data_IF_493451736496
#
_entry.id   IF_493451736496
#
_cell.length_a   1.000
_cell.length_b   1.000
_cell.length_c   1.000
_cell.angle_alpha   90.00
_cell.angle_beta   90.00
_cell.angle_gamma   90.00
#
_symmetry.space_group_name_H-M   'P 1'
#
loop_
_entity.id
_entity.type
_entity.pdbx_description
1 polymer ?
#
# COMPACT_ATOMS: atom_id res chain seq x y z
N UNK A 1 20.20 -26.48 11.73
CA UNK A 1 19.89 -24.92 12.55
C UNK A 1 19.45 -24.21 11.92
N UNK A 2 20.10 -23.44 11.38
CA UNK A 2 20.28 -22.14 10.43
C UNK A 2 19.06 -21.54 9.64
N UNK A 3 18.32 -22.76 9.29
CA UNK A 3 16.99 -22.48 9.02
C UNK A 3 15.72 -22.15 9.29
N UNK A 4 15.63 -22.49 10.81
CA UNK A 4 14.75 -22.49 11.73
C UNK A 4 14.46 -21.01 12.12
N UNK A 5 16.06 -19.83 11.84
CA UNK A 5 16.76 -18.80 12.50
C UNK A 5 16.06 -17.74 11.35
N UNK A 6 15.76 -18.42 10.15
CA UNK A 6 15.50 -17.09 9.16
C UNK A 6 13.78 -16.98 9.06
N UNK A 7 14.15 -15.69 9.34
CA UNK A 7 12.59 -14.87 9.46
C UNK A 7 11.70 -15.04 8.41
N UNK A 8 12.41 -15.37 6.75
CA UNK A 8 11.57 -15.94 5.80
C UNK A 8 10.77 -16.85 6.11
N UNK A 9 11.35 -17.91 6.56
CA UNK A 9 11.02 -19.20 6.38
C UNK A 9 10.28 -19.68 8.17
N UNK A 10 10.35 -18.65 8.89
CA UNK A 10 9.36 -18.37 9.81
C UNK A 10 7.83 -18.02 9.58
N UNK A 11 8.40 -16.54 8.71
CA UNK A 11 6.62 -16.03 8.15
C UNK A 11 5.81 -16.99 7.10
N UNK A 12 6.88 -17.72 6.50
CA UNK A 12 6.30 -18.96 5.11
C UNK A 12 5.08 -20.18 6.15
N UNK A 13 6.36 -20.28 7.49
CA UNK A 13 5.34 -21.62 8.18
C UNK A 13 4.22 -20.48 9.30
N UNK A 14 4.56 -19.46 9.46
CA UNK A 14 3.09 -19.11 10.19
C UNK A 14 2.07 -18.60 9.17
N UNK A 15 2.47 -18.39 8.05
CA UNK A 15 1.14 -18.18 6.93
C UNK A 15 0.43 -19.68 6.72
N UNK A 16 1.32 -20.81 6.26
CA UNK A 16 0.94 -21.58 6.06
C UNK A 16 -0.08 -22.51 7.43
N UNK A 17 0.79 -22.19 8.89
CA UNK A 17 -0.51 -22.37 9.91
C UNK A 17 -1.34 -21.44 10.05
N UNK A 18 -1.23 -20.19 9.59
CA UNK A 18 -2.37 -19.60 9.88
C UNK A 18 -3.75 -19.79 9.12
N UNK A 19 -3.68 -20.26 7.60
CA UNK A 19 -3.89 -20.76 6.59
C UNK A 19 -5.42 -22.19 7.14
N UNK A 20 -4.48 -22.82 7.63
CA UNK A 20 -4.94 -24.27 8.06
C UNK A 20 -5.51 -23.94 9.80
N UNK A 21 -5.29 -22.99 10.41
CA UNK A 21 -6.02 -23.06 11.55
C UNK A 21 -7.66 -22.31 10.94
N UNK A 22 -7.59 -21.15 10.30
CA UNK A 22 -8.90 -20.63 10.09
C UNK A 22 -9.15 -21.60 9.04
N UNK A 23 -8.66 -22.89 8.02
CA UNK A 23 -9.64 -23.50 7.08
C UNK A 23 -9.89 -24.72 7.81
N UNK A 24 -9.79 -25.20 9.19
CA UNK A 24 -9.97 -26.30 10.16
C UNK A 24 -10.63 -25.66 11.58
N UNK A 25 -10.51 -24.98 12.03
CA UNK A 25 -11.16 -24.50 12.54
C UNK A 25 -11.60 -22.61 12.74
N UNK A 26 -12.41 -22.58 11.67
CA UNK A 26 -12.85 -20.92 11.27
C UNK A 26 -13.29 -20.14 12.52
N UNK A 27 -13.84 -20.52 13.47
CA UNK A 27 -13.85 -19.92 14.78
C UNK A 27 -13.03 -19.13 15.27
N UNK A 28 -11.94 -20.42 15.83
CA UNK A 28 -10.80 -20.14 16.55
C UNK A 28 -9.91 -19.12 15.09
N UNK A 29 -10.08 -18.90 13.88
CA UNK A 29 -8.97 -18.66 13.32
C UNK A 29 -9.76 -17.06 13.33
N UNK A 30 -10.83 -16.75 13.31
CA UNK A 30 -11.80 -15.42 13.40
C UNK A 30 -11.11 -14.62 14.87
N UNK A 31 -10.66 -15.28 15.87
CA UNK A 31 -10.32 -14.90 17.32
C UNK A 31 -9.39 -14.66 17.39
N UNK A 32 -7.87 -15.13 16.41
CA UNK A 32 -6.45 -14.94 16.08
C UNK A 32 -6.59 -13.44 15.15
N UNK A 33 -7.90 -12.55 15.10
CA UNK A 33 -7.38 -11.57 14.89
C UNK A 33 -6.67 -10.52 15.71
N UNK A 34 -6.78 -10.46 17.36
CA UNK A 34 -6.24 -9.75 18.06
C UNK A 34 -4.57 -10.21 17.93
N UNK A 35 -3.96 -11.14 17.41
CA UNK A 35 -2.67 -11.00 17.30
C UNK A 35 -1.80 -10.47 16.06
N UNK A 36 -3.03 -10.35 14.98
CA UNK A 36 -2.75 -9.41 13.95
C UNK A 36 -2.76 -8.28 14.23
N UNK A 37 -3.90 -7.73 14.57
CA UNK A 37 -3.98 -6.53 14.65
C UNK A 37 -3.21 -5.60 15.98
N UNK A 38 -2.47 -6.27 16.64
CA UNK A 38 -1.52 -5.78 17.73
C UNK A 38 0.05 -6.20 17.14
N UNK A 39 0.27 -7.01 15.76
CA UNK A 39 1.62 -6.40 15.42
C UNK A 39 1.47 -5.12 14.69
N UNK A 40 0.31 -5.15 14.45
CA UNK A 40 0.05 -3.72 13.28
C UNK A 40 0.30 -2.93 14.25
N UNK A 41 -0.50 -2.59 15.18
CA UNK A 41 -0.22 -1.45 15.98
C UNK A 41 1.28 -1.33 16.62
N UNK A 42 1.52 -2.48 17.01
CA UNK A 42 3.40 -2.24 17.22
C UNK A 42 4.07 -1.45 16.39
N UNK A 43 3.75 -1.81 14.82
CA UNK A 43 4.45 -0.97 13.59
C UNK A 43 3.91 0.66 13.41
N UNK A 44 2.68 0.58 13.38
CA UNK A 44 1.53 1.77 13.63
C UNK A 44 2.64 3.08 14.50
N UNK A 45 2.80 2.11 15.77
CA UNK A 45 3.43 2.82 16.51
C UNK A 45 4.78 3.82 16.29
N UNK A 46 5.72 2.74 15.86
CA UNK A 46 7.13 3.50 15.27
C UNK A 46 7.39 4.10 14.04
N UNK A 47 6.40 4.00 12.99
CA UNK A 47 6.43 4.32 11.51
C UNK A 47 6.27 6.22 11.49
N UNK A 48 5.53 6.55 11.92
CA UNK A 48 5.37 8.15 12.14
C UNK A 48 6.63 8.88 12.62
N UNK A 49 7.09 8.35 14.06
CA UNK A 49 8.73 9.34 14.06
C UNK A 49 9.38 8.26 13.33
N UNK A 50 9.57 7.58 12.69
CA UNK A 50 10.92 7.03 12.00
C UNK A 50 11.02 7.74 10.54
N UNK A 51 9.42 7.67 10.31
CA UNK A 51 9.31 8.60 8.86
C UNK A 51 9.77 9.72 8.91
N UNK A 52 9.28 10.62 10.05
CA UNK A 52 10.05 12.49 10.34
C UNK A 52 11.24 12.34 10.59
N UNK A 53 11.62 11.51 10.92
CA UNK A 53 13.50 11.74 11.19
C UNK A 53 13.72 11.06 10.24
N UNK A 54 13.78 10.16 9.47
CA UNK A 54 14.30 9.91 7.98
C UNK A 54 14.26 11.29 7.34
N UNK A 55 12.91 11.52 6.95
CA UNK A 55 12.98 12.87 6.06
C UNK A 55 13.39 13.44 6.61
N UNK A 56 13.17 14.42 7.34
CA UNK A 56 14.22 15.72 7.69
C UNK A 56 15.64 15.84 7.49
N UNK A 57 16.29 13.64 7.99
CA UNK A 57 17.43 13.51 8.55
C UNK A 57 17.99 13.85 6.69
N UNK A 58 17.29 13.03 5.92
CA UNK A 58 17.12 13.50 4.27
C UNK A 58 17.31 14.65 3.39
N UNK A 59 16.84 15.64 3.78
CA UNK A 59 16.33 16.73 3.64
C UNK A 59 17.72 17.74 3.86
N UNK A 60 17.85 17.58 5.21
CA UNK A 60 19.33 17.92 5.47
C UNK A 60 20.54 18.09 5.15
N UNK A 61 21.15 16.58 4.99
CA UNK A 61 21.84 15.95 4.09
C UNK A 61 21.87 16.12 2.75
N UNK A 62 21.40 16.90 2.06
CA UNK A 62 20.86 17.31 0.63
C UNK A 62 21.83 18.66 0.55
N UNK A 63 21.31 18.86 1.54
CA UNK A 63 21.96 20.98 1.95
C UNK A 63 21.27 21.62 0.60
N UNK A 64 20.14 21.61 -0.08
CA UNK A 64 19.89 22.19 -1.26
C UNK A 64 18.18 22.10 -1.39
N UNK A 65 17.05 22.74 -1.26
CA UNK A 65 16.14 22.65 -1.32
C UNK A 65 16.22 22.90 -3.09
N UNK A 66 16.91 22.89 -4.15
CA UNK A 66 16.37 22.72 -5.46
C UNK A 66 16.36 21.06 -5.73
N UNK A 67 17.79 20.18 -4.98
CA UNK A 67 17.58 19.00 -4.79
C UNK A 67 16.49 18.21 -4.44
N UNK A 68 16.12 18.77 -3.34
CA UNK A 68 14.54 17.85 -2.39
C UNK A 68 13.95 17.81 -3.53
N UNK A 69 13.54 19.23 -4.88
CA UNK A 69 11.97 19.59 -5.39
C UNK A 69 12.71 18.97 -6.45
N UNK A 70 14.10 18.20 -6.96
CA UNK A 70 14.05 17.60 -8.48
C UNK A 70 13.82 16.38 -7.99
N UNK A 71 14.31 15.68 -6.60
CA UNK A 71 13.98 14.39 -6.62
C UNK A 71 12.35 13.83 -6.49
N UNK A 72 12.12 15.13 -5.25
CA UNK A 72 10.42 14.75 -5.58
C UNK A 72 9.79 14.92 -6.25
N UNK A 73 10.05 15.87 -7.36
CA UNK A 73 9.41 15.96 -8.71
C UNK A 73 9.52 14.51 -9.72
N UNK A 74 10.41 14.33 -9.63
CA UNK A 74 10.77 13.51 -10.65
C UNK A 74 10.48 11.89 -9.66
N UNK A 75 10.36 11.77 -8.73
CA UNK A 75 9.13 10.83 -8.18
C UNK A 75 7.93 11.13 -8.28
N UNK A 76 7.16 12.18 -8.30
CA UNK A 76 5.85 11.82 -8.21
C UNK A 76 5.62 11.50 -10.04
N UNK A 77 6.41 12.36 -10.81
CA UNK A 77 6.03 12.19 -12.09
C UNK A 77 6.60 10.70 -12.45
N UNK A 78 7.39 9.89 -11.81
CA UNK A 78 7.47 8.45 -12.56
C UNK A 78 6.51 7.69 -11.80
N UNK A 79 5.92 8.01 -10.74
CA UNK A 79 4.34 7.34 -9.84
C UNK A 79 3.52 7.07 -10.77
N UNK A 80 3.30 8.77 -11.28
CA UNK A 80 2.24 8.85 -12.04
C UNK A 80 2.17 8.08 -13.19
N UNK A 81 3.48 7.91 -14.24
CA UNK A 81 3.36 7.27 -15.14
C UNK A 81 3.17 5.67 -14.96
N UNK A 82 3.71 5.01 -14.09
CA UNK A 82 3.94 3.71 -13.86
C UNK A 82 2.62 3.22 -12.88
N UNK A 83 1.52 4.46 -12.25
CA UNK A 83 -0.01 3.69 -12.01
C UNK A 83 -0.42 3.97 -13.21
N UNK A 84 -0.32 4.55 -13.97
CA UNK A 84 -1.00 4.81 -15.25
C UNK A 84 -1.23 3.50 -16.01
N UNK A 85 0.17 3.01 -16.35
CA UNK A 85 0.76 1.55 -17.17
C UNK A 85 -0.07 0.48 -15.96
N UNK A 86 -0.33 0.68 -14.93
CA UNK A 86 -0.98 -0.30 -14.33
C UNK A 86 -2.29 -0.25 -14.06
N UNK A 87 -3.16 0.95 -14.38
CA UNK A 87 -4.53 1.08 -14.81
C UNK A 87 -4.26 0.42 -16.36
N UNK A 88 -3.86 0.46 -17.38
CA UNK A 88 -3.75 0.14 -18.50
C UNK A 88 -4.01 -1.00 -18.23
N UNK A 89 -2.95 -2.01 -18.13
CA UNK A 89 -2.60 -3.14 -17.84
C UNK A 89 -3.99 -4.05 -17.21
N UNK A 90 -4.35 -3.45 -16.11
CA UNK A 90 -5.76 -3.92 -15.44
C UNK A 90 -7.01 -4.03 -16.26
N UNK A 91 -7.30 -3.00 -16.84
CA UNK A 91 -8.25 -2.62 -17.49
C UNK A 91 -8.26 -3.70 -18.71
N UNK A 92 -6.84 -3.41 -19.36
CA UNK A 92 -6.68 -4.42 -20.58
C UNK A 92 -7.02 -5.92 -20.37
N UNK A 93 -6.13 -6.71 -19.30
CA UNK A 93 -6.54 -7.69 -19.12
C UNK A 93 -7.81 -8.32 -18.62
N UNK A 94 -8.81 -7.32 -17.92
CA UNK A 94 -9.84 -7.26 -17.52
C UNK A 94 -11.22 -7.62 -18.41
N UNK A 95 -10.54 -6.83 -19.41
CA UNK A 95 -11.69 -6.86 -20.75
C UNK A 95 -11.09 -8.15 -21.65
N UNK A 96 -9.92 -8.84 -21.45
CA UNK A 96 -9.41 -9.67 -21.90
C UNK A 96 -10.31 -11.23 -21.66
N UNK A 97 -9.85 -11.48 -20.61
CA UNK A 97 -9.70 -12.39 -19.41
C UNK A 97 -11.46 -13.13 -19.04
N UNK A 98 -12.50 -11.65 -19.09
CA UNK A 98 -13.25 -11.44 -18.72
C UNK A 98 -13.99 -11.88 -17.14
N UNK A 99 -13.04 -11.60 -16.22
CA UNK A 99 -13.31 -12.64 -14.73
C UNK A 99 -15.11 -12.52 -14.50
N UNK A 100 -15.61 -11.75 -14.69
CA UNK A 100 -17.24 -11.24 -14.63
C UNK A 100 -18.15 -11.95 -14.94
N UNK A 101 -17.82 -12.42 -16.56
CA UNK A 101 -18.97 -13.07 -17.27
C UNK A 101 -19.41 -14.27 -16.44
N UNK A 102 -20.61 -15.05 -16.96
CA UNK A 102 -21.27 -15.95 -16.62
C UNK A 102 -21.60 -15.90 -14.66
N UNK A 103 -21.34 -15.06 -14.33
CA UNK A 103 -21.69 -14.85 -12.75
C UNK A 103 -22.93 -14.36 -12.87
N UNK A 104 -23.86 -14.76 -11.70
CA UNK A 104 -25.30 -14.41 -11.66
C UNK A 104 -25.51 -13.49 -10.37
N UNK A 105 -25.42 -12.46 -10.39
CA UNK A 105 -25.32 -11.23 -9.28
C UNK A 105 -26.38 -12.14 -8.33
N UNK A 106 -27.44 -12.37 -8.45
CA UNK A 106 -28.93 -13.25 -7.48
C UNK A 106 -27.93 -14.09 -6.80
N UNK A 107 -26.80 -14.91 -6.77
CA UNK A 107 -26.34 -16.08 -6.30
C UNK A 107 -25.83 -15.18 -5.20
N UNK A 108 -24.67 -14.11 -5.10
CA UNK A 108 -23.56 -13.96 -4.79
C UNK A 108 -23.98 -13.19 -3.24
N UNK A 109 -23.95 -13.60 -2.18
CA UNK A 109 -24.45 -12.80 -1.34
C UNK A 109 -23.60 -11.79 -0.87
N UNK A 110 -24.01 -10.57 -0.97
CA UNK A 110 -23.21 -9.01 -0.85
C UNK A 110 -23.03 -8.61 1.14
N UNK A 111 -21.80 -8.36 1.36
CA UNK A 111 -21.50 -7.73 2.41
C UNK A 111 -22.63 -6.49 2.71
N UNK A 112 -22.58 -5.94 3.79
CA UNK A 112 -22.45 -4.45 3.98
C UNK A 112 -21.39 -3.07 3.88
N UNK A 113 -22.25 -2.50 2.64
CA UNK A 113 -21.00 -1.43 2.15
C UNK A 113 -21.56 -0.21 2.61
N UNK A 114 -22.43 -0.18 2.99
CA UNK A 114 -23.05 1.27 3.30
C UNK A 114 -22.96 2.56 3.62
N UNK A 115 -21.44 2.21 4.68
CA UNK A 115 -20.77 3.04 4.94
C UNK A 115 -19.61 3.25 4.07
N UNK A 116 -19.32 2.57 3.24
CA UNK A 116 -18.05 2.90 1.97
C UNK A 116 -18.66 3.61 1.00
N UNK A 117 -19.96 3.16 0.47
CA UNK A 117 -21.03 4.12 -0.23
C UNK A 117 -21.01 5.61 0.22
N UNK A 118 -21.91 5.96 1.76
CA UNK A 118 -21.64 7.33 1.82
C UNK A 118 -20.10 7.70 1.66
N UNK A 119 -19.00 7.30 2.19
CA UNK A 119 -18.29 8.10 2.39
C UNK A 119 -17.62 8.22 1.35
N UNK A 120 -17.85 7.78 0.23
CA UNK A 120 -17.35 7.65 -1.41
C UNK A 120 -17.99 8.92 -1.60
N UNK A 121 -19.69 9.06 -1.81
CA UNK A 121 -20.08 10.10 -1.79
C UNK A 121 -19.67 11.50 -1.67
N UNK A 122 -19.31 11.67 -0.37
CA UNK A 122 -18.79 12.83 0.21
C UNK A 122 -17.39 13.12 -0.45
N UNK A 123 -16.68 12.23 -0.63
CA UNK A 123 -15.01 12.49 -1.25
C UNK A 123 -15.07 13.79 -2.27
N UNK A 124 -15.16 15.25 -1.25
CA UNK A 124 -14.09 16.18 -2.30
C UNK A 124 -13.35 16.33 -2.21
N UNK A 125 -12.75 16.29 -3.67
CA UNK A 125 -11.14 16.73 -3.93
C UNK A 125 -10.56 17.68 -2.66
N UNK A 126 -11.28 18.60 -2.68
CA UNK A 126 -10.56 19.88 -1.91
C UNK A 126 -10.37 19.48 -0.57
N UNK A 127 -11.08 18.46 -0.25
CA UNK A 127 -10.82 18.08 1.17
C UNK A 127 -9.30 17.16 1.69
N UNK A 128 -8.99 16.45 0.45
CA UNK A 128 -8.21 15.43 -0.01
C UNK A 128 -6.58 16.39 -0.01
N UNK A 129 -6.80 18.02 -0.60
CA UNK A 129 -5.82 18.71 -0.56
C UNK A 129 -5.55 19.69 1.01
N UNK A 130 -6.83 20.10 1.36
CA UNK A 130 -6.81 20.43 2.78
C UNK A 130 -5.90 19.90 4.12
N UNK A 131 -6.09 18.13 3.45
CA UNK A 131 -5.76 17.36 4.86
C UNK A 131 -4.47 17.12 4.18
N UNK A 132 -3.56 17.50 3.83
CA UNK A 132 -2.16 17.19 3.36
C UNK A 132 -1.78 18.19 4.50
N UNK A 133 -2.02 18.96 4.74
CA UNK A 133 -1.75 20.45 5.84
C UNK A 133 -2.86 20.07 7.33
N UNK A 134 -1.74 19.66 7.74
CA UNK A 134 -1.96 19.16 9.20
C UNK A 134 -2.94 20.27 10.39
N UNK A 135 -4.47 20.37 10.65
CA UNK A 135 -4.39 21.29 11.70
C UNK A 135 -3.66 21.66 12.74
N UNK A 136 -3.00 20.41 13.24
CA UNK A 136 -1.77 20.02 14.81
C UNK A 136 -1.01 19.14 14.04
N UNK A 137 0.03 19.41 14.34
CA UNK A 137 1.06 18.74 14.14
C UNK A 137 1.20 17.24 15.06
N UNK A 138 1.21 17.39 16.32
CA UNK A 138 0.98 16.54 17.37
C UNK A 138 -0.17 15.55 17.14
N UNK A 139 -1.19 15.80 16.33
CA UNK A 139 -2.11 15.38 16.40
C UNK A 139 -1.82 14.25 14.79
N UNK A 140 -1.51 14.51 13.65
CA UNK A 140 -0.93 13.74 12.83
C UNK A 140 -0.33 12.71 13.42
N UNK A 141 0.52 13.07 13.95
CA UNK A 141 1.86 11.60 14.85
C UNK A 141 1.16 10.93 15.58
N UNK A 142 -0.09 11.58 16.53
CA UNK A 142 -0.71 10.55 17.74
C UNK A 142 -2.13 9.60 16.42
N UNK A 143 -2.64 10.38 15.33
CA UNK A 143 -3.03 9.51 14.40
C UNK A 143 -2.81 8.55 13.66
N UNK A 144 -1.33 8.71 13.44
CA UNK A 144 -0.39 8.20 12.18
C UNK A 144 -0.34 8.67 11.06
N UNK A 145 -1.17 10.01 10.80
CA UNK A 145 -1.34 10.32 9.42
C UNK A 145 -0.03 10.67 8.85
N UNK A 146 0.50 9.58 7.82
CA UNK A 146 1.38 9.69 7.08
C UNK A 146 1.77 10.60 6.21
N UNK A 147 0.78 10.80 5.18
CA UNK A 147 1.10 12.39 4.25
C UNK A 147 0.89 13.72 5.40
N UNK A 148 0.23 13.71 6.19
CA UNK A 148 0.66 14.84 7.28
C UNK A 148 2.21 15.05 7.65
N UNK A 149 2.37 13.80 8.30
CA UNK A 149 3.87 14.11 9.00
C UNK A 149 4.80 14.35 7.57
N UNK A 150 4.52 13.10 6.50
CA UNK A 150 5.66 13.91 5.35
C UNK A 150 5.76 15.44 5.12
N UNK A 151 4.06 16.11 4.76
CA UNK A 151 4.24 16.80 4.86
C UNK A 151 5.41 17.96 5.71
N UNK A 152 4.40 18.12 7.11
CA UNK A 152 5.30 18.47 8.09
C UNK A 152 6.68 18.07 8.13
N UNK A 153 7.35 17.21 8.21
CA UNK A 153 8.36 16.77 8.06
C UNK A 153 9.38 17.57 6.82
N UNK A 154 8.94 17.73 5.89
CA UNK A 154 9.45 18.44 4.38
C UNK A 154 10.07 19.60 4.90
N UNK A 155 8.73 20.77 5.70
CA UNK A 155 9.15 22.17 6.40
C UNK A 155 9.84 22.03 7.16
N UNK A 156 9.65 20.89 7.70
CA UNK A 156 10.75 21.16 9.24
C UNK A 156 11.95 20.46 8.89
N UNK A 157 12.67 19.79 8.13
CA UNK A 157 13.81 20.02 7.04
C UNK A 157 14.16 21.34 6.74
N UNK A 158 13.56 21.75 5.79
CA UNK A 158 13.77 22.68 4.89
C UNK A 158 14.38 23.58 5.65
N UNK A 159 13.05 23.89 6.98
CA UNK A 159 13.84 24.84 8.48
C UNK A 159 15.07 24.65 9.11
N UNK A 160 15.44 23.67 9.11
CA UNK A 160 16.39 22.71 9.66
C UNK A 160 18.07 22.77 8.42
N UNK A 161 17.40 23.26 7.59
CA UNK A 161 18.45 23.32 6.50
C UNK A 161 18.74 24.83 6.42
N UNK A 162 17.98 25.82 6.37
CA UNK A 162 18.01 27.14 6.50
C UNK A 162 18.38 27.88 7.60
N UNK A 163 18.81 26.74 9.07
CA UNK A 163 19.69 27.43 10.20
C UNK A 163 20.94 26.86 9.85
N UNK A 164 21.26 26.21 8.78
CA UNK A 164 22.83 26.39 8.44
C UNK A 164 23.73 25.73 9.56
N UNK A 165 25.16 25.53 9.99
CA UNK A 165 25.81 25.43 11.04
C UNK A 165 24.82 25.34 12.41
N UNK A 166 24.31 26.00 12.68
CA UNK A 166 23.18 25.82 13.89
C UNK A 166 22.08 25.30 14.26
N UNK A 167 21.73 24.40 12.38
CA UNK A 167 21.26 23.20 12.77
C UNK A 167 21.82 21.99 13.15
N UNK A 168 22.88 21.82 13.15
CA UNK A 168 23.97 20.50 13.02
C UNK A 168 23.71 19.66 14.44
N UNK A 169 23.95 20.42 15.55
CA UNK A 169 23.45 19.92 16.91
C UNK A 169 22.09 18.96 16.73
N UNK A 170 21.19 19.71 16.30
CA UNK A 170 19.49 18.71 16.09
C UNK A 170 19.20 17.71 15.12
N UNK A 171 20.19 17.96 13.68
CA UNK A 171 20.83 16.64 12.94
C UNK A 171 21.32 15.16 13.73
N UNK A 172 22.39 16.25 14.56
CA UNK A 172 23.31 15.06 15.13
C UNK A 172 22.62 14.30 16.14
N UNK A 173 21.46 14.97 16.97
CA UNK A 173 20.11 14.42 18.19
C UNK A 173 19.38 13.46 17.37
N UNK A 174 18.73 13.64 16.40
CA UNK A 174 18.04 12.82 15.27
C UNK A 174 18.77 11.95 14.74
N UNK A 175 20.09 11.79 14.18
CA UNK A 175 20.46 10.95 13.95
C UNK A 175 20.76 9.43 14.94
N UNK A 176 20.90 9.75 16.03
CA UNK A 176 20.83 9.21 17.56
C UNK A 176 19.38 8.51 17.87
N UNK A 177 18.50 9.09 17.33
CA UNK A 177 17.24 9.15 17.92
C UNK A 177 16.49 8.13 16.61
N UNK A 178 16.99 8.30 15.18
CA UNK A 178 16.86 7.33 14.46
C UNK A 178 17.12 6.30 14.85
N UNK A 179 18.82 6.28 14.92
CA UNK A 179 18.93 4.69 15.10
C UNK A 179 18.16 4.38 16.48
N UNK A 180 17.68 4.63 17.66
CA UNK A 180 16.52 4.37 19.22
C UNK A 180 15.27 3.49 18.35
N UNK A 181 15.01 4.71 17.37
CA UNK A 181 13.37 3.91 16.65
C UNK A 181 14.01 2.69 15.96
N UNK A 182 14.53 2.70 14.68
CA UNK A 182 15.31 1.70 13.88
C UNK A 182 15.69 0.53 15.11
N UNK A 183 15.99 0.20 16.17
CA UNK A 183 16.74 -0.67 17.30
C UNK A 183 14.92 -1.41 17.72
N UNK A 184 14.27 -0.33 17.85
CA UNK A 184 13.12 -0.83 18.56
C UNK A 184 11.92 -1.85 17.42
N UNK A 185 12.17 -1.11 15.87
CA UNK A 185 11.41 -1.58 14.93
C UNK A 185 12.15 -3.18 14.88
N UNK A 186 13.82 -3.45 14.58
CA UNK A 186 14.10 -4.50 14.59
C UNK A 186 13.67 -5.42 16.24
N UNK A 187 13.52 -5.38 17.15
CA UNK A 187 12.65 -6.36 17.98
C UNK A 187 11.35 -6.49 17.43
N UNK A 188 10.82 -5.36 17.17
CA UNK A 188 9.38 -5.87 17.03
C UNK A 188 9.22 -6.93 15.48
N UNK A 189 9.99 -6.60 14.50
CA UNK A 189 10.23 -7.51 13.55
C UNK A 189 10.55 -8.83 13.56
N UNK A 190 11.29 -9.25 15.18
CA UNK A 190 10.99 -10.86 15.46
C UNK A 190 9.46 -11.55 15.81
N UNK A 191 8.27 -10.29 15.66
CA UNK A 191 7.04 -11.01 16.26
C UNK A 191 6.46 -11.01 14.63
N UNK A 192 6.98 -10.71 13.53
CA UNK A 192 6.30 -10.62 12.48
C UNK A 192 5.51 -11.78 11.98
N UNK A 193 6.33 -13.09 11.95
CA UNK A 193 5.96 -14.25 11.63
C UNK A 193 4.09 -14.60 12.71
N UNK A 194 3.74 -14.16 13.80
CA UNK A 194 2.72 -14.26 14.82
C UNK A 194 1.95 -13.08 13.92
N UNK A 195 2.60 -11.90 13.51
CA UNK A 195 1.26 -11.07 12.60
C UNK A 195 0.86 -11.70 11.34
N UNK A 196 1.80 -11.93 11.16
CA UNK A 196 1.30 -12.98 9.63
C UNK A 196 0.62 -14.32 9.68
N UNK A 197 0.58 -14.70 11.14
CA UNK A 197 -0.30 -16.18 11.31
C UNK A 197 -1.95 -15.57 11.94
N UNK A 198 -1.65 -14.60 12.54
CA UNK A 198 -3.07 -13.97 13.17
C UNK A 198 -3.72 -13.17 11.76
N UNK A 199 -3.23 -12.49 10.83
CA UNK A 199 -3.89 -11.81 9.73
C UNK A 199 -4.09 -12.83 8.69
N UNK A 200 -3.90 -14.19 8.49
CA UNK A 200 -3.77 -15.46 7.52
C UNK A 200 -5.43 -16.30 8.17
N UNK A 201 -5.08 -15.89 9.85
CA UNK A 201 -6.41 -17.23 10.33
C UNK A 201 -7.10 -16.65 10.36
N UNK A 202 -7.48 -15.20 10.72
CA UNK A 202 -8.45 -14.28 10.67
C UNK A 202 -9.07 -14.28 9.15
N UNK A 203 -7.97 -13.94 8.30
CA UNK A 203 -8.85 -13.62 6.96
C UNK A 203 -8.79 -15.31 6.52
N UNK A 204 -9.11 -16.22 6.36
CA UNK A 204 -9.67 -17.46 6.25
C UNK A 204 -10.74 -17.97 6.83
N UNK A 205 -10.79 -17.73 8.66
CA UNK A 205 -11.51 -18.16 9.25
C UNK A 205 -12.79 -17.09 8.86
N UNK A 206 -12.40 -15.99 8.77
CA UNK A 206 -13.92 -14.85 8.73
C UNK A 206 -14.44 -15.28 7.64
N UNK A 207 -13.88 -14.92 6.02
CA UNK A 207 -14.12 -15.34 5.04
C UNK A 207 -14.40 -16.63 4.28
N UNK A 208 -13.35 -17.49 4.67
CA UNK A 208 -13.66 -18.93 4.34
C UNK A 208 -13.22 -19.43 3.15
N UNK A 209 -12.34 -20.44 2.80
CA UNK A 209 -12.34 -20.70 1.56
C UNK A 209 -13.36 -20.62 0.68
N UNK A 210 -14.51 -21.16 0.56
CA UNK A 210 -15.54 -21.00 -0.20
C UNK A 210 -16.29 -19.69 -0.42
N UNK A 211 -15.52 -18.92 0.01
CA UNK A 211 -15.80 -17.62 -0.81
C UNK A 211 -14.59 -16.76 -1.62
N UNK A 212 -13.60 -17.68 -1.62
CA UNK A 212 -12.65 -17.58 -3.11
C UNK A 212 -12.64 -18.42 -3.71
N UNK A 213 -14.11 -19.30 -3.99
CA UNK A 213 -14.33 -20.14 -4.88
C UNK A 213 -15.49 -18.73 -6.12
N UNK A 214 -16.34 -18.26 -5.94
CA UNK A 214 -16.56 -17.95 -6.51
C UNK A 214 -16.19 -15.96 -7.41
N UNK A 215 -15.28 -15.51 -6.25
CA UNK A 215 -14.38 -14.78 -6.70
C UNK A 215 -12.74 -15.48 -6.93
N UNK A 216 -12.85 -16.19 -7.11
CA UNK A 216 -11.65 -16.97 -7.34
C UNK A 216 -11.02 -16.73 -9.17
N UNK A 217 -11.89 -16.58 -9.81
CA UNK A 217 -11.05 -15.95 -11.13
C UNK A 217 -10.70 -14.62 -11.26
N UNK A 218 -11.55 -13.53 -10.54
CA UNK A 218 -11.45 -12.34 -10.28
C UNK A 218 -9.94 -12.43 -9.82
N UNK A 219 -9.73 -13.22 -8.81
CA UNK A 219 -8.61 -13.22 -7.68
C UNK A 219 -7.00 -13.56 -8.55
N UNK A 220 -7.19 -14.62 -9.38
CA UNK A 220 -6.48 -15.45 -10.19
C UNK A 220 -5.80 -14.10 -11.00
N UNK A 221 -6.44 -13.82 -11.87
CA UNK A 221 -6.62 -12.91 -12.53
C UNK A 221 -6.06 -11.63 -12.28
N UNK A 222 -6.03 -11.05 -11.01
CA UNK A 222 -6.09 -9.59 -10.25
C UNK A 222 -3.99 -10.25 -9.86
N UNK A 223 -3.99 -11.42 -9.53
CA UNK A 223 -2.79 -11.98 -9.27
C UNK A 223 -1.88 -12.02 -10.39
N UNK A 224 -2.10 -12.39 -11.48
CA UNK A 224 -1.73 -12.90 -12.34
C UNK A 224 -1.54 -11.70 -13.62
N UNK A 225 -2.15 -10.24 -13.18
CA UNK A 225 -2.15 -9.03 -13.49
C UNK A 225 -1.19 -8.20 -12.77
N UNK A 226 -1.38 -8.96 -11.75
CA UNK A 226 0.50 -8.19 -11.37
C UNK A 226 1.47 -8.63 -11.29
N UNK A 227 1.50 -10.07 -11.22
CA UNK A 227 3.06 -10.74 -11.95
C UNK A 227 2.90 -10.23 -13.14
N UNK A 228 2.37 -10.04 -14.00
CA UNK A 228 2.37 -9.40 -15.11
C UNK A 228 3.21 -8.02 -15.32
N UNK A 229 2.26 -7.27 -14.19
CA UNK A 229 3.17 -5.71 -14.59
C UNK A 229 4.45 -5.57 -13.57
N UNK A 230 4.92 -6.37 -12.76
CA UNK A 230 5.98 -6.99 -11.95
C UNK A 230 6.94 -7.17 -13.28
N UNK A 231 7.03 -7.96 -13.88
CA UNK A 231 8.04 -9.21 -14.62
C UNK A 231 7.96 -8.46 -16.23
N UNK A 232 6.90 -7.84 -16.24
CA UNK A 232 7.22 -6.97 -17.38
C UNK A 232 7.45 -5.26 -17.08
N UNK A 233 6.65 -4.36 -16.88
CA UNK A 233 6.69 -3.51 -16.51
C UNK A 233 7.55 -2.54 -15.91
N UNK A 234 8.02 -3.32 -14.31
CA UNK A 234 9.13 -3.16 -13.53
C UNK A 234 10.53 -3.68 -13.89
N UNK A 235 10.47 -5.04 -14.35
CA UNK A 235 11.34 -5.42 -15.23
C UNK A 235 12.06 -4.34 -16.57
N UNK A 236 11.32 -4.11 -17.04
CA UNK A 236 11.52 -3.87 -17.80
C UNK A 236 12.18 -2.16 -17.52
N UNK A 237 11.67 -1.62 -16.45
CA UNK A 237 12.49 -0.06 -15.66
C UNK A 237 13.47 -0.65 -15.26
N UNK A 238 13.82 -1.94 -14.27
CA UNK A 238 15.20 -2.05 -14.09
C UNK A 238 16.16 -2.20 -14.98
N UNK A 239 15.75 -2.83 -15.95
CA UNK A 239 16.46 -3.04 -17.36
C UNK A 239 17.14 -1.71 -17.82
N UNK A 240 16.43 -0.69 -18.00
CA UNK A 240 16.65 0.69 -18.41
C UNK A 240 17.48 1.25 -17.98
N UNK A 241 17.62 1.00 -16.35
CA UNK A 241 18.13 1.61 -15.26
C UNK A 241 19.48 0.65 -14.79
N UNK A 242 19.74 -0.82 -15.78
CA UNK A 242 20.71 -1.52 -15.43
C UNK A 242 20.78 -2.46 -14.60
N UNK A 243 20.11 -2.64 -13.48
CA UNK A 243 19.40 -3.19 -12.21
C UNK A 243 19.17 -4.78 -12.59
N UNK A 244 19.36 -5.62 -12.07
CA UNK A 244 18.34 -7.17 -12.08
C UNK A 244 17.04 -7.06 -10.82
N UNK A 245 15.70 -7.25 -11.97
CA UNK A 245 14.84 -7.21 -10.81
C UNK A 245 15.10 -8.26 -9.96
N UNK A 246 15.77 -9.49 -10.09
CA UNK A 246 15.03 -11.04 -9.97
C UNK A 246 16.26 -10.34 -8.33
N UNK A 247 17.60 -9.99 -8.46
CA UNK A 247 18.23 -9.49 -7.29
C UNK A 247 17.88 -8.47 -6.70
N UNK A 248 16.41 -7.86 -6.66
CA UNK A 248 16.30 -6.65 -5.91
C UNK A 248 14.85 -7.51 -5.07
N UNK A 249 14.20 -8.64 -5.94
CA UNK A 249 13.31 -9.52 -5.45
C UNK A 249 13.74 -10.02 -4.24
N UNK A 250 15.47 -10.68 -4.56
CA UNK A 250 15.61 -11.78 -3.80
C UNK A 250 16.15 -10.94 -2.42
N UNK A 251 16.67 -9.89 -2.33
CA UNK A 251 16.80 -8.89 -1.59
C UNK A 251 15.66 -8.35 -0.47
N UNK A 252 14.47 -7.96 -1.12
CA UNK A 252 12.94 -7.65 -0.52
C UNK A 252 11.86 -8.24 0.07
N UNK A 253 12.66 -9.99 -0.79
CA UNK A 253 11.57 -11.85 -0.20
C UNK A 253 10.75 -11.28 1.13
N UNK A 254 11.31 -10.86 2.17
CA UNK A 254 11.31 -10.81 3.79
C UNK A 254 10.13 -10.12 4.07
N UNK A 255 10.57 -8.86 2.95
CA UNK A 255 9.00 -7.96 3.41
C UNK A 255 8.05 -8.62 2.49
N UNK A 256 8.30 -8.58 1.50
CA UNK A 256 7.04 -9.41 0.37
C UNK A 256 6.10 -10.21 1.09
N UNK A 257 6.91 -11.19 2.05
CA UNK A 257 5.84 -12.25 2.58
C UNK A 257 5.44 -11.81 3.88
N UNK A 258 5.83 -10.43 4.60
CA UNK A 258 5.74 -9.73 5.67
C UNK A 258 4.10 -9.29 5.19
N UNK A 259 4.13 -8.29 3.85
CA UNK A 259 3.20 -7.72 3.41
C UNK A 259 1.94 -8.94 3.01
N UNK A 260 2.30 -9.76 2.53
CA UNK A 260 1.36 -10.98 1.99
C UNK A 260 0.42 -11.30 3.34
N UNK A 261 1.41 -11.95 4.51
CA UNK A 261 0.82 -12.02 5.56
C UNK A 261 -0.19 -11.18 6.49
N UNK A 262 0.23 -10.03 6.78
CA UNK A 262 -0.11 -8.78 7.10
C UNK A 262 -1.42 -8.13 6.51
N UNK A 263 -1.13 -8.29 5.53
CA UNK A 263 -2.17 -7.19 4.81
C UNK A 263 -1.70 -6.18 4.50
N UNK A 264 -0.81 -5.57 4.70
CA UNK A 264 -0.59 -4.25 5.11
C UNK A 264 0.85 -4.03 4.62
N UNK A 265 1.21 -2.81 3.67
CA UNK A 265 1.90 -2.25 2.91
C UNK A 265 2.88 -1.47 4.56
N UNK A 266 2.23 -0.92 5.02
CA UNK A 266 2.82 0.12 5.91
C UNK A 266 3.81 -0.54 6.85
N UNK A 267 3.19 -2.20 7.37
CA UNK A 267 4.04 -3.13 8.39
C UNK A 267 5.47 -2.77 8.14
N UNK A 268 6.01 -2.76 6.53
CA UNK A 268 7.47 -2.74 5.84
C UNK A 268 8.40 -1.57 6.17
N UNK A 269 7.43 -0.85 5.67
CA UNK A 269 7.67 0.78 5.69
C UNK A 269 9.07 1.44 5.83
N UNK A 270 9.56 0.83 7.48
CA UNK A 270 10.35 1.48 7.84
C UNK A 270 11.65 0.15 7.76
N UNK A 271 11.23 -0.87 7.73
CA UNK A 271 12.41 -1.93 7.07
C UNK A 271 13.22 -1.89 5.58
N UNK A 272 11.97 -1.96 4.72
CA UNK A 272 12.05 -1.37 3.32
C UNK A 272 13.14 -0.04 3.00
N UNK A 273 13.24 0.91 3.83
CA UNK A 273 14.05 2.30 4.24
C UNK A 273 15.70 1.49 4.54
N UNK A 274 16.02 0.72 5.44
CA UNK A 274 17.09 0.48 5.66
C UNK A 274 17.36 -0.13 4.41
N UNK A 275 16.69 -1.05 4.06
CA UNK A 275 16.89 -2.24 2.94
C UNK A 275 17.33 -1.50 1.54
N UNK A 276 16.51 -0.61 1.24
CA UNK A 276 17.37 0.49 0.13
C UNK A 276 18.32 1.27 0.70
N UNK A 277 18.93 1.43 1.60
CA UNK A 277 19.69 1.84 1.78
C UNK A 277 20.72 1.26 1.92
N UNK A 278 21.05 -0.33 2.08
CA UNK A 278 21.59 -1.21 2.36
C UNK A 278 21.75 -1.64 1.17
N UNK A 279 20.70 -1.56 -0.12
CA UNK A 279 20.96 -1.92 -1.66
C UNK A 279 21.59 -1.14 -2.26
N UNK A 280 22.52 0.23 -1.69
CA UNK A 280 23.25 1.55 -2.25
C UNK A 280 21.98 2.61 -2.65
N UNK A 281 20.95 2.97 -2.32
CA UNK A 281 20.30 3.93 -2.67
C UNK A 281 20.87 5.06 -1.63
N UNK A 282 21.10 6.41 -1.97
CA UNK A 282 20.98 7.09 -1.03
C UNK A 282 19.85 7.49 -0.02
N UNK A 283 20.99 7.51 1.37
CA UNK A 283 19.55 8.18 2.32
C UNK A 283 18.52 9.20 2.09
N UNK A 284 18.85 10.37 1.60
CA UNK A 284 18.36 11.33 0.89
C UNK A 284 16.80 10.72 0.02
N UNK A 285 17.43 10.25 -0.95
CA UNK A 285 16.52 9.42 -1.89
C UNK A 285 15.63 8.65 -1.40
N UNK A 286 15.69 7.75 -0.33
CA UNK A 286 15.08 7.06 0.62
C UNK A 286 14.12 7.35 1.11
N UNK A 287 14.72 8.41 2.22
CA UNK A 287 13.72 8.96 2.88
C UNK A 287 13.01 9.56 1.97
N UNK A 288 13.11 10.48 1.49
CA UNK A 288 11.85 11.20 0.30
C UNK A 288 10.69 10.25 -0.51
N UNK A 289 11.73 9.75 -1.17
CA UNK A 289 10.78 8.42 -2.22
C UNK A 289 9.99 7.29 -1.98
N UNK A 290 10.20 6.60 -0.58
CA UNK A 290 9.32 5.71 -0.27
C UNK A 290 8.41 6.08 0.31
N UNK A 291 8.40 6.94 1.46
CA UNK A 291 7.16 7.33 2.08
C UNK A 291 5.82 8.08 0.85
N UNK A 292 6.57 8.99 0.43
CA UNK A 292 5.62 9.67 -0.64
C UNK A 292 5.17 8.50 -1.51
N UNK A 293 6.18 7.53 -2.08
CA UNK A 293 5.41 6.41 -2.94
C UNK A 293 4.18 5.04 -2.10
N UNK A 294 4.45 5.42 -0.68
CA UNK A 294 3.29 4.65 0.11
C UNK A 294 1.93 5.56 0.15
N UNK A 295 2.15 6.92 -0.38
CA UNK A 295 0.72 7.53 -0.02
C UNK A 295 0.70 7.71 -1.73
N UNK A 296 1.20 8.13 -2.36
CA UNK A 296 1.00 8.40 -3.94
C UNK A 296 1.36 7.12 -4.93
N UNK A 297 1.65 5.58 -4.72
CA UNK A 297 2.25 4.89 -5.65
C UNK A 297 1.85 3.63 -5.39
N UNK A 298 0.21 3.52 -5.17
CA UNK A 298 -0.27 1.64 -4.81
C UNK A 298 -1.04 2.00 -6.04
N UNK A 299 -0.16 0.99 -6.72
CA UNK A 299 -0.12 0.14 -8.15
C UNK A 299 -0.50 -1.01 -7.83
N UNK A 300 -0.82 -1.50 -7.02
CA UNK A 300 -1.18 -2.99 -6.57
C UNK A 300 -2.81 -2.52 -6.63
N UNK A 301 -3.25 -1.75 -5.65
CA UNK A 301 -4.39 -1.47 -5.17
C UNK A 301 -4.67 -0.52 -6.82
N UNK A 302 -4.22 -0.09 -7.86
CA UNK A 302 -4.78 0.44 -8.76
C UNK A 302 -5.50 -0.68 -10.03
N UNK A 303 -4.59 -1.68 -10.17
CA UNK A 303 -5.12 -2.73 -10.52
C UNK A 303 -6.15 -3.65 -10.29
N UNK A 304 -6.31 -3.64 -8.97
CA UNK A 304 -7.39 -4.05 -8.39
C UNK A 304 -8.65 -3.64 -8.81
N UNK A 305 -8.21 -2.04 -8.45
CA UNK A 305 -9.55 -1.18 -8.48
C UNK A 305 -10.19 -1.35 -10.29
N UNK A 306 -8.99 -0.90 -10.54
CA UNK A 306 -9.23 -0.98 -12.69
C UNK A 306 -10.08 -2.22 -13.17
N UNK A 307 -9.60 -3.49 -12.26
CA UNK A 307 -10.33 -4.62 -12.78
C UNK A 307 -11.49 -5.10 -12.01
N UNK A 308 -11.39 -4.63 -10.57
CA UNK A 308 -12.64 -4.81 -9.78
C UNK A 308 -13.88 -3.79 -10.43
N UNK A 309 -13.97 -2.61 -11.22
CA UNK A 309 -14.81 -1.78 -11.62
C UNK A 309 -15.40 -2.62 -13.01
N UNK A 310 -14.06 -3.27 -14.08
CA UNK A 310 -14.67 -3.78 -15.44
C UNK A 310 -15.30 -5.10 -15.11
N UNK A 311 -15.16 -6.07 -14.13
CA UNK A 311 -15.70 -7.50 -13.27
C UNK A 311 -16.68 -6.89 -12.72
N UNK A 312 -17.43 -5.84 -12.27
CA UNK A 312 -18.62 -5.05 -11.45
C UNK A 312 -19.55 -5.28 -13.20
N UNK A 313 -18.69 -4.22 -14.12
CA UNK A 313 -19.50 -3.93 -15.10
C UNK A 313 -20.34 -5.24 -16.29
N UNK A 314 -18.97 -6.19 -15.82
CA UNK A 314 -19.17 -7.56 -16.70
C UNK A 314 -20.25 -8.72 -15.70
N UNK A 315 -20.54 -8.17 -14.23
CA UNK A 315 -21.39 -9.19 -13.79
C UNK A 315 -22.82 -8.63 -13.97
N UNK A 316 -22.81 -7.40 -13.94
CA UNK A 316 -23.96 -6.44 -14.12
C UNK A 316 -24.88 -6.07 -15.57
N UNK A 317 -23.67 -7.10 -16.64
CA UNK A 317 -24.01 -6.87 -18.01
C UNK A 317 -24.23 -5.78 -18.49
N UNK A 318 -23.38 -4.52 -18.03
CA UNK A 318 -23.56 -3.15 -18.50
C UNK A 318 -21.90 -2.60 -19.61
N UNK A 319 -22.38 -3.11 -20.75
CA UNK A 319 -21.17 -2.50 -21.96
C UNK A 319 -20.64 -1.43 -21.57
N UNK A 320 -19.68 -1.51 -21.25
CA UNK A 320 -18.49 -0.12 -20.63
C UNK A 320 -17.56 0.04 -22.61
N UNK A 321 -18.88 1.34 -23.03
CA UNK A 321 -17.50 1.67 -24.20
C UNK A 321 -16.11 2.54 -23.84
N UNK A 322 -15.16 2.42 -24.83
CA UNK A 322 -13.93 2.68 -24.59
C UNK A 322 -13.95 4.36 -23.94
N UNK A 323 -14.86 5.16 -24.30
CA UNK A 323 -14.78 6.21 -23.71
C UNK A 323 -15.03 6.56 -22.08
N UNK A 324 -15.80 5.39 -21.54
CA UNK A 324 -16.14 4.80 -20.04
C UNK A 324 -15.10 4.56 -19.63
N UNK A 325 -14.62 3.57 -20.50
CA UNK A 325 -13.42 3.07 -19.75
C UNK A 325 -12.36 3.97 -19.63
N UNK A 326 -11.97 5.01 -20.22
CA UNK A 326 -10.79 6.28 -20.28
C UNK A 326 -11.18 7.13 -19.15
N UNK A 327 -12.34 7.25 -19.00
CA UNK A 327 -13.14 7.94 -17.45
C UNK A 327 -12.85 7.64 -16.59
N UNK A 328 -13.05 5.84 -16.18
CA UNK A 328 -12.84 5.14 -15.09
C UNK A 328 -11.03 5.62 -14.87
N UNK A 329 -10.28 5.10 -15.78
CA UNK A 329 -8.40 5.80 -15.78
C UNK A 329 -8.52 6.74 -15.26
N UNK A 330 -9.12 8.17 -15.90
CA UNK A 330 -9.10 9.38 -15.45
C UNK A 330 -9.57 9.53 -13.61
N UNK A 331 -10.56 8.75 -13.52
CA UNK A 331 -10.94 9.09 -11.86
C UNK A 331 -9.80 7.74 -11.08
N UNK A 332 -9.86 6.99 -11.60
CA UNK A 332 -8.59 5.97 -10.89
C UNK A 332 -7.57 6.54 -10.40
N UNK A 333 -7.03 7.28 -11.48
CA UNK A 333 -5.54 7.62 -11.28
C UNK A 333 -6.00 9.07 -10.23
N UNK A 334 -6.34 10.04 -10.39
CA UNK A 334 -6.84 11.05 -9.22
C UNK A 334 -7.07 10.15 -8.10
N UNK A 335 -8.20 9.44 -7.76
CA UNK A 335 -8.80 8.70 -6.45
C UNK A 335 -7.66 7.64 -5.76
N UNK A 336 -7.17 6.89 -6.47
CA UNK A 336 -6.29 6.08 -5.94
C UNK A 336 -5.07 6.49 -5.66
N UNK A 337 -4.95 7.63 -5.20
CA UNK A 337 -4.20 8.88 -4.70
C UNK A 337 -4.26 9.10 -3.04
N UNK A 338 -5.59 9.17 -3.18
CA UNK A 338 -6.37 9.29 -1.70
C UNK A 338 -6.45 7.96 -1.02
N UNK A 339 -6.66 7.00 -1.43
CA UNK A 339 -6.95 5.95 -0.59
C UNK A 339 -6.09 5.55 -0.01
N UNK A 340 -4.52 5.61 0.23
CA UNK A 340 -3.57 5.36 1.64
C UNK A 340 -3.63 6.14 2.57
N UNK A 341 -4.46 7.50 2.78
CA UNK A 341 -5.21 8.03 3.83
C UNK A 341 -6.14 7.78 4.69
N UNK A 342 -6.56 6.63 4.25
CA UNK A 342 -7.81 5.99 4.96
C UNK A 342 -8.02 4.55 5.32
N UNK A 343 -7.91 4.31 6.15
CA UNK A 343 -8.10 2.49 6.51
C UNK A 343 -9.10 2.04 5.71
N UNK A 344 -9.37 0.95 4.62
CA UNK A 344 -10.62 0.97 3.99
C UNK A 344 -10.85 1.40 2.70
N UNK A 345 -9.39 2.27 2.35
CA UNK A 345 -9.61 3.57 1.34
C UNK A 345 -9.94 3.44 -0.26
N UNK A 346 -9.72 1.90 -0.49
CA UNK A 346 -9.87 1.29 -1.95
C UNK A 346 -11.11 1.02 -1.76
N UNK A 347 -11.98 0.73 -1.29
CA UNK A 347 -13.52 0.34 -0.78
C UNK A 347 -14.19 1.72 -1.37
N UNK A 348 -14.10 2.63 -0.42
CA UNK A 348 -14.12 4.33 -0.39
C UNK A 348 -13.95 4.84 -2.21
N UNK A 349 -12.74 4.53 -2.82
CA UNK A 349 -12.48 4.88 -3.86
C UNK A 349 -12.92 4.01 -4.91
N UNK A 350 -13.19 2.66 -4.94
CA UNK A 350 -14.36 2.27 -5.66
C UNK A 350 -15.44 2.86 -5.76
N UNK A 351 -15.70 2.65 -4.51
CA UNK A 351 -17.36 2.94 -4.35
C UNK A 351 -17.58 4.83 -4.92
N UNK A 352 -16.66 5.63 -5.22
CA UNK A 352 -16.53 7.06 -5.90
C UNK A 352 -16.44 6.73 -6.97
N UNK A 353 -15.55 5.66 -7.76
CA UNK A 353 -15.69 6.05 -9.11
C UNK A 353 -16.87 5.54 -9.47
N UNK A 354 -17.59 4.31 -9.13
CA UNK A 354 -18.61 3.44 -9.61
C UNK A 354 -19.99 4.89 -9.80
N UNK A 355 -19.78 5.53 -8.45
CA UNK A 355 -20.95 6.54 -8.37
C UNK A 355 -20.53 8.09 -9.14
N UNK A 356 -19.34 7.86 -9.41
CA UNK A 356 -19.05 8.99 -10.79
C UNK A 356 -19.60 8.80 -11.93
N UNK A 357 -19.21 7.10 -11.98
CA UNK A 357 -19.97 6.33 -13.46
C UNK A 357 -21.59 6.87 -13.52
N UNK A 358 -21.48 6.30 -13.02
CA UNK A 358 -23.23 6.40 -12.64
C UNK A 358 -24.04 4.76 -13.57
N UNK A 359 -23.07 3.98 -14.09
CA UNK A 359 -23.42 3.05 -14.90
C UNK A 359 -23.68 1.65 -14.29
N UNK A 360 -22.49 1.67 -13.28
CA UNK A 360 -22.75 0.28 -12.29
C UNK A 360 -23.50 0.26 -10.69
N UNK A 361 -24.31 -0.73 -11.10
CA UNK A 361 -24.74 -0.69 -9.67
C UNK A 361 -24.11 -0.67 -8.48
N UNK A 362 -24.18 0.12 -7.39
CA UNK A 362 -23.49 -0.12 -6.18
C UNK A 362 -23.60 -0.62 -5.34
N UNK A 363 -24.80 -1.53 -5.62
CA UNK A 363 -24.74 -2.82 -4.90
C UNK A 363 -23.71 -3.61 -5.21
N UNK A 364 -22.87 -3.55 -6.12
CA UNK A 364 -21.80 -4.60 -6.72
C UNK A 364 -20.82 -4.18 -6.04
N UNK A 365 -20.42 -3.03 -5.12
CA UNK A 365 -19.58 -3.04 -3.99
C UNK A 365 -19.53 -4.12 -3.16
N UNK A 366 -20.18 -4.99 -2.42
CA UNK A 366 -20.66 -5.89 -1.75
C UNK A 366 -20.20 -7.23 -2.56
N UNK A 367 -19.61 -7.55 -3.43
CA UNK A 367 -19.41 -8.44 -4.27
C UNK A 367 -17.29 -8.04 -4.00
#
# INVERSE_FOLDING_TARGET
MRIVKNLTFQVIVAIICGIAVGAIWPSVGQEMKPIGETFINMIKMVIAPIIFLTIVLGIASMGSMKKVGRVGGKALLYFEIVTTAALLIGIIVANVVRPGDRLDPSKLKGGDVSQYVQSGQEMQWMDFFLHIVPSNMFEAFAKGDILQVLFFSILFGAGLTMLGKNGQPVIDFFERLSKVFFNILSIVMKLAPLGAFGGMAFTIGKYGLSTLIPLGKLMICVYATMALFVFIVLNFICKMYKFSLWKYLAHIKEELLIVLGTSSSESVLPRMMTKMEDFGCSKPVVGLVIPTGYSFNLDGTTIYLSMATIFLAQVFHVDLSLGQQLTIIAILLVTSKGAAAVTGGGFIVLASTLSAMNVIPLEGLAL
#
